data_IF_601351985082
#
_entry.id   IF_601351985082
#
_cell.length_a   1.000
_cell.length_b   1.000
_cell.length_c   1.000
_cell.angle_alpha   90.00
_cell.angle_beta   90.00
_cell.angle_gamma   90.00
#
_symmetry.space_group_name_H-M   'P 1'
#
loop_
_entity.id
_entity.type
_entity.pdbx_description
1 polymer ?
#
# COMPACT_ATOMS: atom_id res chain seq x y z
N UNK A 1 -15.76 3.41 5.90
CA UNK A 1 -14.58 2.87 5.35
C UNK A 1 -13.17 1.82 5.32
N UNK A 2 -12.14 1.78 6.51
CA UNK A 2 -11.67 0.91 6.27
C UNK A 2 -12.22 -0.37 7.09
N UNK A 3 -13.73 -0.43 8.21
CA UNK A 3 -14.18 -1.20 8.43
C UNK A 3 -14.89 -2.00 7.57
N UNK A 4 -15.65 -1.42 5.91
CA UNK A 4 -16.60 -1.75 5.13
C UNK A 4 -15.07 -2.84 4.26
N UNK A 5 -14.36 -2.43 4.17
CA UNK A 5 -12.92 -3.26 3.61
C UNK A 5 -12.15 -4.20 4.54
N UNK A 6 -12.33 -4.64 5.62
CA UNK A 6 -11.86 -5.45 6.38
C UNK A 6 -12.93 -6.67 6.35
N UNK A 7 -11.82 -7.72 6.44
CA UNK A 7 -12.75 -9.27 6.89
C UNK A 7 -14.22 -9.21 7.56
N UNK A 8 -14.75 -9.60 6.90
CA UNK A 8 -16.56 -9.42 8.04
C UNK A 8 -16.15 -10.57 9.22
N UNK A 9 -15.01 -11.35 9.28
CA UNK A 9 -14.94 -12.64 10.63
C UNK A 9 -14.72 -11.90 11.16
N UNK A 10 -13.35 -10.94 11.01
CA UNK A 10 -12.26 -10.06 11.77
C UNK A 10 -13.25 -8.94 12.53
N UNK A 11 -14.23 -8.34 12.00
CA UNK A 11 -15.27 -7.55 12.24
C UNK A 11 -16.19 -8.21 13.82
N UNK A 12 -16.80 -9.41 12.97
CA UNK A 12 -17.19 -9.92 13.77
C UNK A 12 -16.54 -11.11 15.27
N UNK A 13 -15.42 -11.55 15.17
CA UNK A 13 -14.48 -11.53 16.24
C UNK A 13 -14.38 -10.50 17.39
N UNK A 14 -14.11 -9.70 16.35
CA UNK A 14 -13.62 -8.27 17.35
C UNK A 14 -14.83 -7.55 18.17
N UNK A 15 -16.15 -7.98 17.96
CA UNK A 15 -17.59 -7.76 18.54
C UNK A 15 -17.90 -8.47 19.47
N UNK A 16 -17.54 -9.98 19.17
CA UNK A 16 -17.92 -10.82 20.02
C UNK A 16 -16.82 -10.85 21.13
N UNK A 17 -15.91 -10.60 21.28
CA UNK A 17 -15.10 -10.02 22.41
C UNK A 17 -14.81 -9.47 23.11
N UNK A 18 -15.25 -7.84 22.45
CA UNK A 18 -15.78 -6.78 23.08
C UNK A 18 -16.88 -7.20 23.91
N UNK A 19 -17.61 -7.75 23.57
CA UNK A 19 -18.95 -8.03 24.20
C UNK A 19 -18.67 -8.94 25.35
N UNK A 20 -17.78 -9.73 25.14
CA UNK A 20 -17.42 -10.88 26.61
C UNK A 20 -16.21 -9.89 27.51
N UNK A 21 -15.60 -9.10 26.97
CA UNK A 21 -15.10 -8.35 27.81
C UNK A 21 -15.97 -6.87 28.61
N UNK A 22 -17.16 -6.81 28.23
CA UNK A 22 -18.21 -6.57 29.01
C UNK A 22 -19.04 -7.26 29.97
N UNK A 23 -19.03 -8.32 29.95
CA UNK A 23 -19.46 -9.29 30.79
C UNK A 23 -18.59 -9.46 31.88
N UNK A 24 -18.47 -9.79 33.22
CA UNK A 24 -17.71 -10.45 34.24
C UNK A 24 -17.53 -12.03 34.23
N UNK A 25 -18.36 -12.82 33.35
CA UNK A 25 -17.95 -14.15 33.16
C UNK A 25 -17.06 -14.18 31.50
N UNK A 26 -17.63 -13.30 30.73
CA UNK A 26 -16.44 -13.12 29.34
C UNK A 26 -15.26 -12.39 30.05
N UNK A 27 -15.12 -11.68 30.73
CA UNK A 27 -13.71 -10.99 30.86
C UNK A 27 -13.08 -12.25 31.69
N UNK A 28 -13.58 -12.84 33.05
CA UNK A 28 -13.05 -13.97 33.77
C UNK A 28 -12.40 -15.60 32.46
N UNK A 29 -13.14 -15.77 31.56
CA UNK A 29 -12.76 -16.65 30.34
C UNK A 29 -11.80 -15.55 29.55
N UNK A 30 -11.24 -14.64 29.45
CA UNK A 30 -10.89 -14.08 28.68
C UNK A 30 -9.11 -13.27 29.17
N UNK A 31 -9.72 -13.60 30.42
CA UNK A 31 -8.40 -12.31 31.30
C UNK A 31 -7.51 -13.66 32.17
N UNK A 32 -8.41 -14.45 32.89
CA UNK A 32 -8.56 -15.45 33.69
C UNK A 32 -8.38 -14.92 35.14
N UNK A 33 -7.14 -15.10 36.02
CA UNK A 33 -7.04 -14.82 37.33
C UNK A 33 -7.34 -13.59 37.19
N UNK A 34 -6.75 -12.69 36.69
CA UNK A 34 -6.29 -11.04 36.66
C UNK A 34 -7.35 -10.47 36.77
N UNK A 35 -8.46 -11.07 36.39
CA UNK A 35 -10.27 -10.33 36.87
C UNK A 35 -10.31 -10.36 38.03
N UNK A 36 -9.78 -11.45 39.01
CA UNK A 36 -10.33 -11.40 40.07
C UNK A 36 -10.00 -10.41 41.13
N UNK A 37 -11.25 -10.16 42.19
CA UNK A 37 -11.15 -8.92 42.95
C UNK A 37 -11.48 -9.86 44.92
N UNK A 38 -10.95 -9.31 45.77
CA UNK A 38 -11.20 -9.30 47.33
C UNK A 38 -12.22 -8.91 47.39
N UNK A 39 -13.58 -8.03 46.39
CA UNK A 39 -14.96 -7.52 47.01
C UNK A 39 -15.81 -8.03 46.47
N UNK A 40 -17.05 -8.19 46.28
CA UNK A 40 -18.13 -8.49 45.75
C UNK A 40 -18.08 -7.16 44.87
N UNK A 41 -18.30 -8.06 43.31
CA UNK A 41 -18.71 -9.19 42.67
C UNK A 41 -17.74 -10.00 42.68
N UNK A 42 -16.36 -10.26 43.20
CA UNK A 42 -15.11 -10.94 43.22
C UNK A 42 -14.75 -10.72 41.45
N UNK A 43 -15.24 -10.60 40.57
CA UNK A 43 -14.61 -10.64 38.95
C UNK A 43 -15.10 -9.21 38.26
N UNK A 44 -13.93 -8.89 38.53
CA UNK A 44 -14.22 -7.54 37.53
C UNK A 44 -14.42 -7.81 36.23
N UNK A 45 -15.29 -6.29 35.24
CA UNK A 45 -14.99 -6.31 34.45
C UNK A 45 -14.09 -5.79 33.34
N UNK A 46 -13.69 -6.08 32.33
CA UNK A 46 -12.27 -5.40 31.80
C UNK A 46 -12.07 -4.02 31.86
N UNK A 47 -13.03 -3.04 32.01
CA UNK A 47 -12.79 -1.30 32.16
C UNK A 47 -12.97 -1.09 33.62
N UNK A 48 -12.85 -2.12 34.81
CA UNK A 48 -12.49 -1.90 35.83
C UNK A 48 -11.04 -3.02 36.69
N UNK A 49 -10.58 -3.33 35.23
CA UNK A 49 -9.05 -3.94 35.78
C UNK A 49 -8.19 -2.84 36.09
N UNK A 50 -7.08 -2.82 36.73
CA UNK A 50 -6.34 -1.61 36.94
C UNK A 50 -5.35 -2.06 35.02
N UNK A 51 -4.88 -0.92 34.93
CA UNK A 51 -3.88 -0.25 33.93
C UNK A 51 -3.06 -1.49 33.99
N UNK A 52 -2.41 -2.13 34.81
CA UNK A 52 -1.00 -3.15 34.40
C UNK A 52 -1.80 -4.14 34.50
N UNK A 53 -2.74 -4.68 34.91
CA UNK A 53 -3.44 -5.81 34.42
C UNK A 53 -4.21 -6.09 33.65
N UNK A 54 -4.70 -5.04 32.91
CA UNK A 54 -5.36 -5.01 31.53
C UNK A 54 -3.87 -4.92 30.14
N UNK A 55 -2.83 -4.49 30.92
CA UNK A 55 -1.84 -4.63 29.65
C UNK A 55 -0.83 -6.14 29.80
N UNK A 56 -1.17 -6.27 30.59
CA UNK A 56 -0.43 -7.90 30.88
C UNK A 56 -1.21 -8.79 30.13
N UNK A 57 -2.71 -8.77 30.03
CA UNK A 57 -3.83 -9.40 29.97
C UNK A 57 -3.55 -9.21 27.99
N UNK A 58 -3.33 -8.22 27.59
CA UNK A 58 -2.81 -7.93 26.13
C UNK A 58 -2.00 -8.21 25.70
N UNK A 59 -1.19 -8.55 26.19
CA UNK A 59 0.23 -8.72 26.06
C UNK A 59 0.16 -10.11 25.82
N UNK A 60 -0.48 -10.98 27.20
CA UNK A 60 -0.50 -12.53 26.89
C UNK A 60 -1.62 -12.97 25.78
N UNK A 61 -2.64 -11.85 24.82
CA UNK A 61 -3.11 -12.36 24.17
C UNK A 61 -2.63 -12.28 22.81
N UNK A 62 -1.53 -11.33 22.63
CA UNK A 62 -0.56 -11.18 21.43
C UNK A 62 0.35 -12.19 21.25
N UNK A 63 1.09 -12.82 22.73
CA UNK A 63 1.46 -14.16 22.11
C UNK A 63 0.72 -15.55 22.20
N UNK A 64 -0.37 -15.46 22.37
CA UNK A 64 -0.86 -16.42 22.67
C UNK A 64 -1.21 -17.15 21.02
N UNK A 65 -0.78 -18.95 21.41
CA UNK A 65 -0.57 -19.31 19.81
C UNK A 65 -1.50 -19.93 19.78
N UNK A 66 -2.35 -20.46 21.00
CA UNK A 66 -3.76 -21.19 20.10
C UNK A 66 -5.17 -20.45 20.08
N UNK A 67 -5.19 -19.43 20.38
CA UNK A 67 -6.16 -18.90 21.14
C UNK A 67 -6.65 -17.75 19.62
N UNK A 68 -5.90 -18.21 18.17
CA UNK A 68 -6.35 -16.99 17.22
C UNK A 68 -7.16 -16.25 17.43
N UNK A 69 -8.61 -16.38 17.90
CA UNK A 69 -9.53 -15.13 17.69
C UNK A 69 -8.79 -14.15 18.23
N UNK A 70 -8.73 -14.42 19.66
CA UNK A 70 -8.29 -13.55 20.77
C UNK A 70 -7.47 -12.42 20.34
N UNK A 71 -6.18 -13.34 19.66
CA UNK A 71 -5.03 -12.85 19.32
C UNK A 71 -5.41 -11.82 18.08
N UNK A 72 -6.21 -12.27 16.99
CA UNK A 72 -6.82 -11.41 16.15
C UNK A 72 -7.43 -10.24 16.55
N UNK A 73 -8.30 -10.13 17.60
CA UNK A 73 -9.45 -9.76 17.83
C UNK A 73 -8.56 -7.92 18.85
N UNK A 74 -7.39 -8.64 19.23
CA UNK A 74 -6.31 -7.70 19.99
C UNK A 74 -5.59 -6.79 18.89
N UNK A 75 -5.02 -7.54 17.87
CA UNK A 75 -4.19 -7.33 16.64
C UNK A 75 -5.41 -6.00 15.61
N UNK A 76 -6.59 -6.89 15.55
CA UNK A 76 -7.26 -5.59 14.72
C UNK A 76 -7.97 -4.25 15.68
N UNK A 77 -7.99 -4.33 16.82
CA UNK A 77 -8.30 -2.93 17.66
C UNK A 77 -7.08 -2.41 17.64
N UNK A 78 -5.66 -2.69 18.15
CA UNK A 78 -4.27 -2.12 17.88
C UNK A 78 -4.21 -1.39 16.52
N UNK A 79 -4.40 -1.74 15.54
CA UNK A 79 -4.43 -1.22 13.98
C UNK A 79 -5.57 -0.13 13.82
N UNK A 80 -6.57 -0.61 14.50
CA UNK A 80 -7.87 0.29 14.08
C UNK A 80 -7.56 1.47 15.35
N UNK A 81 -6.91 1.49 16.38
CA UNK A 81 -6.75 2.50 17.13
C UNK A 81 -5.87 3.32 16.54
N UNK A 82 -4.21 2.81 15.93
CA UNK A 82 -3.52 3.28 15.92
C UNK A 82 -3.86 4.21 14.51
N UNK A 83 -4.83 3.47 13.88
CA UNK A 83 -5.12 4.39 12.41
C UNK A 83 -5.96 5.43 12.41
N UNK A 84 -6.79 4.82 13.57
CA UNK A 84 -8.09 6.04 13.44
C UNK A 84 -7.16 7.03 14.43
N UNK A 85 -6.48 7.02 14.90
CA UNK A 85 -5.73 8.16 15.62
C UNK A 85 -4.76 9.25 15.19
N UNK A 86 -3.79 8.55 14.19
CA UNK A 86 -3.01 9.19 13.52
C UNK A 86 -3.17 9.54 11.79
N UNK A 87 -4.51 9.30 11.48
CA UNK A 87 -5.02 8.93 10.07
C UNK A 87 -6.28 10.09 10.16
N UNK A 88 -7.15 10.35 11.48
CA UNK A 88 -8.29 10.92 11.37
C UNK A 88 -8.33 12.28 11.25
N UNK A 89 -8.58 13.26 9.91
CA UNK A 89 -8.46 14.50 10.27
C UNK A 89 -9.66 14.91 10.89
N UNK A 90 -9.79 16.59 10.79
CA UNK A 90 -10.65 17.07 11.52
C UNK A 90 -11.34 17.78 9.77
N UNK A 91 -12.25 19.25 9.47
CA UNK A 91 -12.43 19.53 8.23
C UNK A 91 -11.60 20.42 7.91
N UNK A 92 -10.79 20.71 8.47
CA UNK A 92 -9.19 21.68 8.11
C UNK A 92 -8.17 20.12 8.00
N UNK A 93 -8.35 19.45 7.47
CA UNK A 93 -7.22 18.50 7.49
C UNK A 93 -6.31 17.96 8.49
N UNK A 94 -6.89 18.33 9.48
CA UNK A 94 -5.55 18.43 10.52
C UNK A 94 -5.86 17.14 11.86
N UNK A 95 -4.74 17.09 12.34
CA UNK A 95 -4.70 15.79 13.38
C UNK A 95 -4.23 16.09 14.64
N UNK A 96 -4.66 16.32 15.60
CA UNK A 96 -4.54 16.83 16.96
C UNK A 96 -2.96 16.40 17.76
N UNK A 97 -2.70 15.14 17.54
CA UNK A 97 -1.69 14.56 17.52
C UNK A 97 -0.82 14.75 16.80
N UNK A 98 -0.72 15.38 15.73
CA UNK A 98 0.68 15.70 14.83
C UNK A 98 1.26 16.63 15.47
N UNK A 99 0.78 17.78 15.91
CA UNK A 99 1.38 19.12 16.57
C UNK A 99 1.71 18.55 17.95
N UNK A 100 1.44 17.09 18.57
CA UNK A 100 2.16 16.93 20.16
C UNK A 100 3.68 16.19 19.32
N UNK A 101 3.78 15.57 18.31
CA UNK A 101 5.04 15.13 17.54
C UNK A 101 5.68 15.53 16.95
N UNK A 102 5.37 16.77 16.62
CA UNK A 102 6.06 17.76 15.46
C UNK A 102 5.94 17.56 14.27
N UNK A 103 4.90 16.48 13.80
CA UNK A 103 4.36 16.43 12.51
C UNK A 103 3.83 17.40 11.76
N UNK A 104 4.80 17.82 10.47
CA UNK A 104 3.28 18.67 9.42
C UNK A 104 3.30 17.85 7.99
N UNK A 105 1.90 18.05 7.89
CA UNK A 105 2.14 17.85 6.25
C UNK A 105 2.31 18.59 5.65
N UNK A 106 3.62 19.05 4.69
CA UNK A 106 3.81 19.88 3.59
C UNK A 106 3.14 19.62 2.59
N UNK A 107 2.01 20.94 3.03
CA UNK A 107 1.04 21.59 1.98
C UNK A 107 2.04 22.02 0.89
N UNK A 108 2.06 21.29 -0.17
CA UNK A 108 2.82 21.88 -1.30
C UNK A 108 1.85 22.70 -1.45
N UNK A 109 1.30 23.49 -1.34
CA UNK A 109 0.67 24.47 -2.74
C UNK A 109 1.87 24.40 -4.13
N UNK A 110 1.28 23.82 -4.75
CA UNK A 110 1.61 23.19 -6.12
C UNK A 110 2.66 24.53 -6.73
N UNK A 111 3.96 24.87 -6.17
CA UNK A 111 4.44 25.73 -6.71
C UNK A 111 4.63 25.26 -8.49
N UNK A 112 3.96 26.12 -9.14
CA UNK A 112 4.32 26.49 -10.42
C UNK A 112 4.66 25.39 -11.56
N UNK A 113 3.68 24.12 -11.67
CA UNK A 113 3.79 22.78 -12.14
C UNK A 113 2.61 23.20 -13.57
N UNK A 114 2.99 24.60 -14.45
CA UNK A 114 1.39 24.96 -15.32
C UNK A 114 1.35 23.36 -16.40
N UNK A 115 1.43 22.24 -15.97
CA UNK A 115 0.92 21.52 -16.84
C UNK A 115 -0.51 21.71 -16.55
N UNK A 116 -1.65 22.60 -17.55
CA UNK A 116 -3.17 22.26 -17.44
C UNK A 116 -3.19 20.76 -17.79
N UNK A 117 -2.72 19.96 -18.59
CA UNK A 117 -3.55 18.69 -19.05
C UNK A 117 -2.68 17.27 -18.90
N UNK A 118 -3.61 16.38 -17.65
CA UNK A 118 -2.82 14.86 -17.05
C UNK A 118 -2.24 14.49 -18.02
N UNK A 119 -0.73 13.33 -17.87
CA UNK A 119 0.21 12.86 -18.47
C UNK A 119 -0.89 12.20 -19.83
N UNK A 120 -1.72 10.97 -19.07
CA UNK A 120 -2.73 9.74 -19.44
C UNK A 120 -4.30 10.27 -20.46
N UNK A 121 -4.34 11.81 -19.97
CA UNK A 121 -5.45 12.19 -20.77
C UNK A 121 -5.71 11.75 -21.96
N UNK A 122 -4.95 11.76 -22.90
CA UNK A 122 -5.67 11.60 -24.27
C UNK A 122 -5.39 10.10 -24.39
N UNK A 123 -5.24 9.07 -23.75
CA UNK A 123 -5.19 7.78 -23.90
C UNK A 123 -6.26 6.90 -22.92
N UNK A 124 -6.89 7.80 -21.69
CA UNK A 124 -7.47 7.23 -20.78
C UNK A 124 -8.72 7.58 -20.82
N UNK A 125 -9.61 6.33 -20.02
CA UNK A 125 -11.12 6.23 -20.25
C UNK A 125 -11.36 5.57 -18.74
N UNK A 126 -11.69 6.58 -17.73
CA UNK A 126 -12.30 6.37 -16.70
C UNK A 126 -13.73 5.52 -16.50
N UNK A 127 -14.34 4.31 -16.62
CA UNK A 127 -15.23 3.46 -17.06
C UNK A 127 -15.89 3.95 -15.74
N UNK A 128 -15.54 4.46 -14.45
CA UNK A 128 -16.34 4.19 -12.91
C UNK A 128 -17.35 5.86 -13.16
N UNK A 129 -16.94 6.15 -14.55
CA UNK A 129 -17.88 7.63 -14.57
C UNK A 129 -18.30 7.34 -15.84
N UNK A 130 -18.57 5.81 -16.58
CA UNK A 130 -19.07 6.16 -17.72
C UNK A 130 -20.33 4.53 -17.41
N UNK A 131 -21.64 4.91 -18.48
CA UNK A 131 -22.52 3.92 -18.54
C UNK A 131 -22.79 3.43 -19.21
N UNK A 132 -23.54 1.59 -19.58
CA UNK A 132 -23.49 1.14 -20.78
C UNK A 132 -23.84 1.69 -22.28
N UNK A 133 -24.12 3.18 -22.14
CA UNK A 133 -24.27 3.46 -23.39
C UNK A 133 -22.89 5.12 -23.88
N UNK A 134 -22.56 5.28 -22.66
CA UNK A 134 -21.40 5.99 -22.88
C UNK A 134 -20.27 5.57 -22.85
N UNK A 135 -19.85 4.57 -22.28
CA UNK A 135 -18.60 3.81 -22.50
C UNK A 135 -17.89 3.84 -23.57
N UNK A 136 -19.00 2.54 -24.60
CA UNK A 136 -18.44 2.46 -26.24
C UNK A 136 -18.41 3.41 -26.58
N UNK A 137 -18.97 4.71 -26.66
CA UNK A 137 -18.91 6.08 -27.80
C UNK A 137 -17.37 6.88 -27.18
N UNK A 138 -16.95 6.87 -25.97
CA UNK A 138 -15.97 7.34 -25.05
C UNK A 138 -14.28 6.33 -25.66
N UNK A 139 -14.51 4.76 -25.47
CA UNK A 139 -13.49 4.02 -26.44
C UNK A 139 -13.76 4.24 -27.86
N UNK A 140 -14.86 4.14 -28.59
CA UNK A 140 -14.66 4.54 -29.84
C UNK A 140 -13.43 6.11 -30.10
N UNK A 141 -14.39 7.01 -29.19
CA UNK A 141 -13.41 8.25 -29.53
C UNK A 141 -12.23 8.35 -28.96
N UNK A 142 -11.83 7.54 -28.54
CA UNK A 142 -10.12 7.10 -28.18
C UNK A 142 -9.50 6.34 -29.62
N UNK A 143 -10.05 5.69 -30.32
CA UNK A 143 -9.68 5.65 -31.62
C UNK A 143 -9.72 3.42 -31.41
N UNK A 144 -10.50 3.22 -30.45
CA UNK A 144 -10.94 1.98 -30.31
C UNK A 144 -12.07 1.45 -31.63
N UNK A 145 -11.70 0.10 -32.16
CA UNK A 145 -13.11 -0.26 -32.82
C UNK A 145 -13.71 -1.45 -31.96
N UNK A 146 -14.96 -0.85 -31.90
CA UNK A 146 -16.11 -1.84 -30.94
C UNK A 146 -16.93 -2.30 -31.37
N UNK A 147 -17.51 -3.75 -31.10
CA UNK A 147 -18.83 -4.33 -31.26
C UNK A 147 -19.49 -4.38 -30.45
N UNK A 148 -20.67 -3.70 -29.82
CA UNK A 148 -21.69 -4.16 -29.23
C UNK A 148 -22.54 -5.57 -29.46
N UNK A 149 -22.77 -6.26 -28.29
CA UNK A 149 -23.58 -7.45 -28.67
C UNK A 149 -24.75 -6.89 -27.57
N UNK A 150 -25.72 -6.68 -28.00
CA UNK A 150 -26.98 -6.09 -26.65
C UNK A 150 -27.31 -6.99 -26.51
N UNK A 151 -27.57 -8.37 -27.30
CA UNK A 151 -28.34 -9.47 -26.31
C UNK A 151 -27.90 -9.89 -25.02
N UNK A 152 -26.28 -10.37 -24.99
CA UNK A 152 -25.68 -10.66 -24.42
C UNK A 152 -24.99 -9.94 -22.90
N UNK A 153 -25.12 -8.15 -23.19
CA UNK A 153 -24.14 -7.44 -22.59
C UNK A 153 -22.84 -7.49 -22.86
N UNK A 154 -22.18 -7.71 -23.88
CA UNK A 154 -20.79 -7.92 -24.33
C UNK A 154 -20.50 -6.39 -25.11
N UNK A 155 -19.49 -5.93 -24.62
CA UNK A 155 -18.65 -5.43 -25.08
C UNK A 155 -17.56 -5.71 -25.73
N UNK A 156 -16.90 -5.99 -26.96
CA UNK A 156 -16.19 -6.45 -27.93
C UNK A 156 -15.61 -4.97 -28.12
N UNK A 157 -14.04 -5.60 -27.99
CA UNK A 157 -12.94 -3.90 -28.58
C UNK A 157 -11.97 -5.14 -29.12
N UNK A 158 -11.66 -4.18 -30.27
CA UNK A 158 -10.60 -4.77 -30.78
C UNK A 158 -9.49 -3.94 -30.55
N UNK A 159 -8.44 -5.34 -30.63
CA UNK A 159 -6.39 -4.68 -29.74
C UNK A 159 -5.51 -5.38 -30.20
N UNK A 160 -4.49 -5.30 -30.43
CA UNK A 160 -3.39 -6.63 -31.23
C UNK A 160 -2.87 -7.16 -29.67
N UNK A 161 -3.27 -6.12 -28.70
CA UNK A 161 -2.87 -6.87 -27.24
C UNK A 161 -3.50 -6.28 -26.13
N UNK A 162 -3.72 -6.85 -25.20
CA UNK A 162 -4.36 -6.63 -23.74
C UNK A 162 -3.63 -6.97 -22.49
N UNK A 163 -3.22 -5.65 -21.85
CA UNK A 163 -2.53 -5.78 -20.25
C UNK A 163 -3.51 -5.59 -19.46
N UNK A 164 -3.45 -6.57 -18.62
CA UNK A 164 -4.36 -6.27 -17.37
C UNK A 164 -3.32 -6.34 -16.04
N UNK A 165 -3.75 -5.02 -15.56
CA UNK A 165 -2.76 -4.28 -14.58
C UNK A 165 -1.44 -3.27 -15.40
N UNK A 166 -1.22 -2.06 -14.83
CA UNK A 166 -0.82 -0.84 -15.29
C UNK A 166 0.73 -1.03 -14.33
N UNK A 167 0.79 -1.93 -13.49
CA UNK A 167 2.16 -1.55 -12.61
C UNK A 167 4.00 -2.20 -13.56
N UNK A 168 4.30 -1.98 -12.33
CA UNK A 168 5.91 -2.24 -13.24
C UNK A 168 6.04 -3.05 -14.47
N UNK A 169 5.65 -4.40 -14.30
CA UNK A 169 5.62 -5.00 -15.58
C UNK A 169 4.63 -4.44 -16.39
N UNK A 170 3.32 -4.47 -16.43
CA UNK A 170 2.43 -3.92 -17.38
C UNK A 170 2.59 -2.55 -17.97
N UNK A 171 3.18 -1.67 -17.35
CA UNK A 171 3.66 -0.35 -17.68
C UNK A 171 4.76 -0.60 -18.88
N UNK A 172 6.14 -1.16 -18.42
CA UNK A 172 7.13 -1.62 -19.40
C UNK A 172 6.37 -2.53 -20.73
N UNK A 173 5.21 -2.96 -20.49
CA UNK A 173 5.16 -4.15 -21.51
C UNK A 173 4.25 -3.39 -22.36
N UNK A 174 3.78 -2.59 -21.88
CA UNK A 174 2.66 -1.56 -23.04
C UNK A 174 3.18 -0.83 -23.77
N UNK A 175 4.17 -0.32 -22.92
CA UNK A 175 5.69 1.00 -23.55
C UNK A 175 6.43 0.27 -24.69
N UNK A 176 6.93 -0.74 -24.53
CA UNK A 176 7.58 -1.76 -25.91
C UNK A 176 6.61 -1.96 -26.57
N UNK A 177 5.20 -2.78 -26.53
CA UNK A 177 4.47 -3.10 -27.50
C UNK A 177 3.97 -2.17 -28.43
N UNK A 178 3.61 -1.47 -27.70
CA UNK A 178 2.97 0.30 -28.20
C UNK A 178 4.11 1.14 -29.27
N UNK A 179 5.20 1.00 -28.64
CA UNK A 179 6.09 1.50 -29.27
C UNK A 179 6.32 0.63 -30.36
N UNK A 180 5.96 -0.14 -30.79
CA UNK A 180 6.24 -1.44 -32.42
C UNK A 180 5.48 -1.49 -32.81
N UNK A 181 4.57 -0.16 -32.96
CA UNK A 181 3.04 -0.04 -33.76
C UNK A 181 1.84 -0.53 -33.15
N UNK A 182 2.14 -1.63 -32.16
CA UNK A 182 0.49 -2.18 -32.08
C UNK A 182 -0.58 -1.50 -31.32
N UNK A 183 -1.68 -1.76 -31.22
CA UNK A 183 -2.67 -1.31 -30.55
C UNK A 183 -3.03 -1.95 -29.37
N UNK A 184 -2.61 -1.19 -28.41
CA UNK A 184 -2.32 -2.28 -26.64
C UNK A 184 -3.47 -1.77 -26.19
N UNK A 185 -4.53 -1.84 -25.34
CA UNK A 185 -5.09 -2.30 -24.56
C UNK A 185 -4.73 -2.60 -22.93
N UNK A 186 -5.01 -1.13 -22.51
CA UNK A 186 -4.36 -1.37 -20.80
C UNK A 186 -5.55 -1.39 -19.64
N UNK A 187 -6.18 -2.83 -18.76
CA UNK A 187 -6.80 -2.51 -18.17
C UNK A 187 -6.36 -2.37 -16.79
N UNK A 188 -6.75 -1.38 -16.06
CA UNK A 188 -6.11 -1.24 -14.67
C UNK A 188 -8.01 -1.22 -13.41
N UNK A 189 -7.82 -1.68 -12.68
CA UNK A 189 -9.26 -1.35 -11.73
C UNK A 189 -8.87 -0.46 -10.70
N UNK A 190 -7.28 0.09 -10.31
CA UNK A 190 -7.72 1.40 -9.91
C UNK A 190 -7.60 2.75 -10.59
N UNK A 191 -7.65 3.96 -10.04
CA UNK A 191 -7.67 5.40 -10.25
C UNK A 191 -6.42 5.90 -10.87
N UNK A 192 -6.51 6.39 -11.22
CA UNK A 192 -5.72 7.69 -12.01
C UNK A 192 -5.45 8.70 -11.35
N UNK A 193 -4.46 8.71 -10.90
CA UNK A 193 -3.67 9.91 -9.91
C UNK A 193 -2.72 11.04 -11.01
N UNK A 194 -2.77 12.74 -10.33
CA UNK A 194 -1.72 12.56 -10.68
C UNK A 194 -0.87 13.60 -9.76
N UNK A 195 -0.02 14.04 -9.69
CA UNK A 195 0.53 15.30 -8.30
C UNK A 195 -0.04 15.67 -7.86
N UNK A 196 -1.25 16.10 -7.83
CA UNK A 196 -1.93 17.05 -7.48
C UNK A 196 -3.22 17.04 -6.93
N UNK A 197 -3.87 15.70 -6.91
CA UNK A 197 -4.61 14.47 -6.58
C UNK A 197 -3.95 13.62 -5.42
N UNK A 198 -3.24 13.68 -5.15
CA UNK A 198 -2.48 13.09 -4.05
C UNK A 198 -2.72 13.58 -2.76
N UNK A 199 -3.46 13.15 -1.40
CA UNK A 199 -3.83 14.42 -0.33
C UNK A 199 -2.23 14.19 0.57
N UNK A 200 -1.55 13.93 -0.01
CA UNK A 200 -0.36 13.15 1.24
C UNK A 200 -0.97 13.33 2.52
N UNK A 201 -2.01 12.88 2.66
CA UNK A 201 -2.57 12.55 4.47
C UNK A 201 -2.35 10.61 4.15
N UNK A 202 -2.43 10.36 5.56
CA UNK A 202 -2.47 8.71 5.35
C UNK A 202 -3.24 7.98 5.50
N UNK A 203 -4.46 8.56 5.74
CA UNK A 203 -5.65 7.87 6.15
C UNK A 203 -6.23 7.83 4.65
N UNK A 204 -6.64 9.42 3.79
CA UNK A 204 -6.65 9.27 2.15
C UNK A 204 -6.46 8.13 1.17
N UNK A 205 -4.93 8.19 1.52
CA UNK A 205 -3.93 7.51 0.59
C UNK A 205 -3.95 6.19 1.04
N UNK A 206 -3.79 5.77 2.17
CA UNK A 206 -4.08 4.25 1.95
C UNK A 206 -5.26 3.97 1.16
N UNK A 207 -6.51 4.42 1.58
CA UNK A 207 -7.82 3.83 1.25
C UNK A 207 -8.16 4.28 -0.32
N UNK A 208 -6.96 5.24 -1.17
CA UNK A 208 -7.32 5.48 -2.83
C UNK A 208 -6.18 4.71 -3.15
N UNK A 209 -4.92 4.32 -2.53
CA UNK A 209 -3.71 4.22 -3.30
C UNK A 209 -3.46 2.37 -3.22
N UNK A 210 -4.13 2.52 -1.67
CA UNK A 210 -3.82 0.65 -1.58
C UNK A 210 -5.57 -0.30 -2.08
N UNK A 211 -5.04 -1.69 -2.43
CA UNK A 211 -5.98 -2.52 -2.26
C UNK A 211 -6.14 -3.22 -1.14
N UNK A 212 -7.81 -2.87 -0.70
CA UNK A 212 -8.48 -3.49 0.50
C UNK A 212 -7.97 -2.02 1.65
N UNK A 213 -7.46 -0.59 0.70
CA UNK A 213 -7.34 0.18 1.92
C UNK A 213 -5.80 -0.16 2.95
N UNK A 214 -5.09 -1.16 2.01
CA UNK A 214 -3.71 -1.58 2.32
C UNK A 214 -3.91 -2.31 4.18
N UNK A 215 -4.94 -3.42 4.03
CA UNK A 215 -5.77 -4.11 5.33
C UNK A 215 -5.89 -5.60 4.54
N UNK A 216 -4.93 -5.91 3.49
CA UNK A 216 -4.90 -7.11 3.05
C UNK A 216 -4.38 -7.93 3.50
N UNK A 217 -4.36 -9.26 3.99
CA UNK A 217 -3.76 -9.95 5.09
C UNK A 217 -4.22 -11.53 5.07
N UNK A 218 -3.63 -12.17 5.50
CA UNK A 218 -4.13 -13.88 5.69
C UNK A 218 -4.79 -14.13 6.67
N UNK A 219 -5.76 -15.05 6.62
CA UNK A 219 -7.12 -15.33 7.23
C UNK A 219 -6.39 -15.00 9.13
N UNK A 220 -5.40 -16.04 9.26
CA UNK A 220 -4.99 -15.70 10.71
C UNK A 220 -4.05 -14.55 11.01
N UNK A 221 -4.08 -13.39 10.39
CA UNK A 221 -3.20 -12.46 10.18
C UNK A 221 -1.68 -12.54 10.59
N UNK A 222 -1.34 -12.91 10.00
CA UNK A 222 0.22 -13.35 10.08
C UNK A 222 0.67 -12.64 9.31
N UNK A 223 0.56 -12.65 7.58
CA UNK A 223 1.31 -11.82 7.06
C UNK A 223 0.27 -11.40 6.53
N UNK A 224 0.84 -9.53 6.26
CA UNK A 224 0.00 -8.42 5.59
C UNK A 224 0.33 -8.17 4.11
N UNK A 225 -0.43 -7.59 3.23
CA UNK A 225 0.17 -7.58 2.12
C UNK A 225 0.02 -6.01 1.59
N UNK A 226 1.17 -4.95 1.12
CA UNK A 226 0.30 -3.88 0.56
C UNK A 226 1.06 -3.83 -0.83
N UNK A 227 -0.28 -3.75 -1.35
CA UNK A 227 -0.46 -3.49 -2.80
C UNK A 227 -1.32 -2.61 -3.07
N UNK A 228 -0.67 -1.40 -4.01
CA UNK A 228 -0.61 -0.36 -5.03
C UNK A 228 -2.40 -0.50 -5.45
N UNK A 229 -3.39 -0.39 -5.53
CA UNK A 229 -4.53 -0.32 -6.46
C UNK A 229 -4.72 1.18 -7.43
N UNK A 230 -3.71 1.50 -8.65
CA UNK A 230 -3.65 2.73 -8.93
C UNK A 230 -3.30 2.16 -9.99
N UNK A 231 -3.10 3.91 -11.06
CA UNK A 231 -2.53 3.43 -12.79
C UNK A 231 -1.06 3.55 -12.09
N UNK A 232 -0.15 2.86 -12.77
CA UNK A 232 1.26 2.47 -12.03
C UNK A 232 1.26 1.22 -11.00
N UNK A 233 0.44 0.95 -10.32
CA UNK A 233 0.19 0.24 -9.34
C UNK A 233 1.28 0.26 -8.10
N UNK A 234 1.74 -0.56 -7.60
CA UNK A 234 2.31 -0.67 -6.69
C UNK A 234 3.70 0.15 -6.73
N UNK A 235 4.57 0.80 -8.20
CA UNK A 235 5.25 1.83 -8.59
C UNK A 235 4.92 3.38 -8.34
N UNK A 236 3.64 3.37 -7.72
CA UNK A 236 3.77 4.74 -7.44
C UNK A 236 3.40 5.03 -6.08
N UNK A 237 3.42 3.87 -5.06
CA UNK A 237 3.55 3.91 -4.11
C UNK A 237 4.78 3.38 -2.57
N UNK A 238 5.29 2.64 -4.04
CA UNK A 238 6.88 2.22 -3.06
C UNK A 238 8.21 3.28 -2.19
N UNK A 239 8.96 2.71 -2.07
CA UNK A 239 10.12 3.69 -1.74
C UNK A 239 11.19 3.88 -2.78
N UNK A 240 10.77 3.88 -3.88
CA UNK A 240 12.13 4.29 -5.22
C UNK A 240 12.71 3.68 -5.28
N UNK A 241 13.02 2.72 -4.05
CA UNK A 241 14.35 1.70 -4.35
C UNK A 241 14.09 0.69 -5.47
N UNK A 242 15.48 0.84 -6.33
CA UNK A 242 15.90 0.58 -7.80
C UNK A 242 17.25 -0.41 -7.53
N UNK A 243 16.98 -1.34 -6.81
CA UNK A 243 18.07 -2.16 -7.10
C UNK A 243 18.37 -3.66 -8.35
N UNK A 244 19.43 -3.16 -8.61
CA UNK A 244 19.57 -4.86 -9.84
C UNK A 244 19.65 -5.76 -9.13
N UNK A 245 18.88 -7.00 -10.02
CA UNK A 245 19.67 -7.87 -9.71
C UNK A 245 20.68 -8.50 -8.64
N UNK A 246 21.19 -8.92 -8.13
CA UNK A 246 22.45 -8.89 -7.42
C UNK A 246 22.89 -10.49 -8.44
N UNK A 247 25.07 -10.47 -8.66
CA UNK A 247 25.10 -11.42 -9.77
C UNK A 247 24.90 -12.99 -8.86
N UNK A 248 24.73 -12.97 -7.80
CA UNK A 248 24.91 -14.69 -7.11
C UNK A 248 23.49 -15.11 -7.43
N UNK A 249 22.35 -14.07 -7.14
CA UNK A 249 20.64 -14.52 -7.72
C UNK A 249 20.79 -14.75 -9.13
N UNK A 250 21.52 -13.94 -9.79
CA UNK A 250 21.33 -14.34 -11.63
C UNK A 250 22.25 -15.64 -11.66
N UNK A 251 23.13 -16.11 -10.94
CA UNK A 251 24.18 -17.16 -11.16
C UNK A 251 23.09 -18.01 -10.78
N UNK A 252 22.28 -18.43 -9.33
CA UNK A 252 21.56 -18.86 -8.94
C UNK A 252 19.92 -19.65 -9.29
N UNK A 253 19.44 -18.47 -10.13
CA UNK A 253 18.22 -18.81 -10.80
C UNK A 253 18.54 -19.48 -12.59
N UNK A 254 20.23 -18.91 -13.08
CA UNK A 254 20.32 -19.62 -14.21
C UNK A 254 20.66 -21.26 -13.81
N UNK A 255 21.57 -21.23 -12.99
CA UNK A 255 22.44 -22.54 -13.11
C UNK A 255 21.79 -23.68 -12.09
N UNK A 256 21.06 -23.36 -10.57
CA UNK A 256 20.44 -24.30 -9.74
C UNK A 256 18.97 -24.64 -10.28
N UNK A 257 18.35 -23.44 -10.87
CA UNK A 257 16.42 -23.33 -11.28
C UNK A 257 16.52 -23.22 -12.69
N UNK A 258 17.56 -23.74 -13.41
CA UNK A 258 17.58 -23.91 -14.77
C UNK A 258 16.71 -23.00 -15.84
N UNK A 259 17.14 -21.69 -15.10
CA UNK A 259 16.43 -20.34 -15.68
C UNK A 259 17.56 -19.76 -16.28
N UNK A 260 17.72 -19.65 -18.12
CA UNK A 260 18.91 -19.44 -18.54
C UNK A 260 18.42 -18.41 -19.14
N UNK A 261 17.75 -17.88 -19.06
CA UNK A 261 17.75 -16.52 -19.44
C UNK A 261 17.85 -15.40 -18.76
N UNK A 262 18.45 -15.35 -17.25
CA UNK A 262 18.74 -14.99 -16.31
C UNK A 262 20.39 -14.52 -16.24
N UNK A 263 21.20 -15.27 -16.63
CA UNK A 263 22.57 -15.63 -17.28
C UNK A 263 22.72 -14.62 -18.48
N UNK A 264 21.53 -14.21 -19.45
CA UNK A 264 21.85 -14.01 -20.66
C UNK A 264 21.86 -12.43 -20.79
N UNK A 265 23.06 -11.97 -21.88
CA UNK A 265 23.31 -10.71 -22.35
C UNK A 265 21.78 -9.34 -22.37
N UNK A 266 20.93 -10.26 -22.55
CA UNK A 266 19.53 -9.47 -22.68
C UNK A 266 18.61 -9.13 -21.55
N UNK A 267 18.83 -9.69 -20.58
CA UNK A 267 18.56 -9.77 -19.22
C UNK A 267 18.90 -8.71 -18.55
N UNK A 268 20.44 -8.53 -18.46
CA UNK A 268 21.77 -7.50 -18.36
C UNK A 268 20.98 -6.57 -18.99
N UNK A 269 20.96 -6.35 -20.35
CA UNK A 269 20.49 -5.19 -21.22
C UNK A 269 19.60 -4.69 -20.93
N UNK A 270 18.22 -5.39 -20.58
CA UNK A 270 17.31 -5.29 -20.41
C UNK A 270 17.06 -4.23 -18.61
N UNK A 271 17.85 -4.58 -17.68
CA UNK A 271 18.01 -3.92 -16.46
C UNK A 271 18.42 -2.42 -16.94
N UNK A 272 19.49 -2.21 -17.31
CA UNK A 272 20.45 -1.45 -17.97
C UNK A 272 19.04 -0.47 -18.64
N UNK A 273 18.52 -0.68 -19.48
CA UNK A 273 17.08 -0.05 -20.23
C UNK A 273 16.36 0.99 -19.13
N UNK A 274 15.92 -0.25 -18.22
CA UNK A 274 14.70 0.41 -17.49
C UNK A 274 15.16 1.41 -16.62
N UNK A 275 16.29 0.73 -15.77
CA UNK A 275 17.56 1.80 -14.91
C UNK A 275 17.48 3.02 -15.72
N UNK A 276 17.77 3.35 -16.58
CA UNK A 276 18.51 4.54 -17.49
C UNK A 276 16.62 5.12 -17.93
N UNK A 277 15.91 4.62 -18.45
CA UNK A 277 14.56 5.28 -18.73
C UNK A 277 13.88 5.79 -17.55
N UNK A 278 13.96 5.35 -16.10
CA UNK A 278 13.32 5.57 -14.79
C UNK A 278 14.08 6.76 -14.54
N UNK A 279 15.01 6.99 -14.75
CA UNK A 279 16.57 8.03 -14.06
C UNK A 279 16.97 7.60 -12.85
N UNK A 280 17.38 5.84 -12.68
CA UNK A 280 18.01 5.68 -11.53
C UNK A 280 19.06 6.29 -11.22
N UNK A 281 19.57 6.75 -10.08
CA UNK A 281 20.25 7.21 -9.46
C UNK A 281 21.07 7.14 -7.91
N UNK A 282 22.12 6.72 -7.77
CA UNK A 282 22.64 6.38 -6.10
C UNK A 282 22.84 8.01 -5.49
N UNK A 283 22.63 9.30 -5.79
CA UNK A 283 22.99 10.46 -5.33
C UNK A 283 21.79 11.22 -4.33
N UNK A 284 22.00 11.29 -3.40
CA UNK A 284 21.01 12.12 -2.09
C UNK A 284 21.50 13.40 -1.60
N UNK A 285 21.10 14.46 -2.19
CA UNK A 285 21.89 16.10 -1.76
C UNK A 285 21.06 15.69 -0.03
N UNK A 286 19.92 15.65 0.37
CA UNK A 286 19.29 15.61 1.64
C UNK A 286 19.04 14.09 1.88
N UNK A 287 20.00 13.66 3.22
CA UNK A 287 19.63 12.37 3.89
C UNK A 287 18.75 13.16 5.32
N UNK A 288 18.16 12.05 5.13
CA UNK A 288 16.53 12.15 6.50
C UNK A 288 17.46 11.56 7.73
N UNK A 289 17.12 12.64 8.70
CA UNK A 289 17.80 12.38 10.23
C UNK A 289 17.92 10.79 10.52
N UNK A 290 17.22 10.13 10.07
CA UNK A 290 17.32 8.31 10.96
C UNK A 290 18.34 7.76 9.78
N UNK A 291 18.66 8.11 8.54
CA UNK A 291 19.65 7.30 7.40
C UNK A 291 20.88 8.09 8.02
N UNK A 292 21.55 9.23 8.39
CA UNK A 292 22.19 9.84 8.88
C UNK A 292 22.71 9.25 10.44
N UNK A 293 21.69 9.08 11.37
CA UNK A 293 22.41 8.26 12.74
C UNK A 293 22.47 6.47 12.49
N UNK A 294 21.86 5.99 11.46
CA UNK A 294 22.06 5.05 11.14
C UNK A 294 23.40 4.74 10.60
N UNK A 295 23.29 5.72 9.23
CA UNK A 295 25.08 5.56 8.83
C UNK A 295 26.23 5.86 10.02
N UNK A 296 25.87 6.71 10.61
CA UNK A 296 26.57 7.34 11.49
C UNK A 296 27.02 5.88 12.84
N UNK A 297 26.15 5.18 13.37
CA UNK A 297 26.37 3.95 13.48
C UNK A 297 26.70 2.61 13.13
N UNK A 298 26.80 2.34 12.15
CA UNK A 298 27.29 1.43 11.01
C UNK A 298 28.80 1.73 11.16
N UNK A 299 28.79 3.21 10.47
CA UNK A 299 30.66 3.51 10.72
C UNK A 299 31.13 3.39 11.81
N UNK A 300 30.70 3.46 13.01
CA UNK A 300 31.30 3.35 14.68
C UNK A 300 31.61 2.11 14.11
N UNK A 301 30.89 1.26 14.48
CA UNK A 301 31.46 -0.42 14.46
C UNK A 301 31.68 -1.16 13.09
N UNK A 302 32.48 -0.38 12.43
CA UNK A 302 33.19 -0.64 11.30
C UNK A 302 32.01 -1.56 10.60
N UNK A 303 31.13 -1.25 9.74
CA UNK A 303 30.19 -1.64 9.23
C UNK A 303 30.31 -0.97 7.46
N UNK A 304 29.98 -1.49 6.46
CA UNK A 304 29.92 -1.21 5.17
C UNK A 304 28.75 -0.36 4.97
N UNK A 305 28.77 0.78 4.36
CA UNK A 305 27.61 1.18 4.38
C UNK A 305 27.08 1.99 2.46
N UNK A 306 26.27 1.36 2.15
CA UNK A 306 25.93 2.01 0.64
C UNK A 306 24.73 2.53 0.60
N UNK A 307 24.94 3.89 -0.15
CA UNK A 307 23.44 4.37 -1.14
C UNK A 307 22.51 3.21 -1.57
N UNK A 308 21.05 3.49 -1.12
CA UNK A 308 20.15 2.62 -2.11
C UNK A 308 20.18 3.42 -2.97
N UNK A 309 20.02 3.26 -5.07
CA UNK A 309 19.78 3.81 -5.58
C UNK A 309 18.07 3.86 -5.53
N UNK A 310 17.91 5.30 -6.63
CA UNK A 310 16.01 5.30 -6.63
C UNK A 310 16.00 6.08 -7.71
N UNK A 311 14.75 6.36 -8.31
CA UNK A 311 14.18 6.65 -9.64
C UNK A 311 13.59 7.94 -8.86
N UNK A 312 14.16 8.41 -7.76
CA UNK A 312 13.44 10.42 -7.62
C UNK A 312 14.66 11.11 -8.35
N UNK A 313 14.63 12.44 -7.98
CA UNK A 313 15.35 13.24 -8.37
C UNK A 313 16.27 13.12 -6.91
N UNK A 314 17.59 13.96 -7.39
CA UNK A 314 18.65 13.91 -6.82
C UNK A 314 18.12 15.39 -5.08
N UNK A 315 17.24 16.23 -5.82
CA UNK A 315 17.28 17.17 -4.62
C UNK A 315 15.50 16.89 -4.53
N UNK A 316 15.00 15.81 -4.56
CA UNK A 316 13.44 15.23 -3.80
C UNK A 316 14.18 14.66 -2.33
N UNK A 317 13.18 15.67 -1.97
CA UNK A 317 12.85 14.86 -0.36
C UNK A 317 11.34 15.87 0.00
N UNK A 318 10.70 14.47 0.29
CA UNK A 318 9.23 15.08 0.72
C UNK A 318 8.39 14.00 1.75
N UNK A 319 9.38 13.36 2.41
CA UNK A 319 8.77 11.95 3.52
C UNK A 319 7.25 11.19 2.84
N UNK A 320 6.53 12.04 1.72
CA UNK A 320 5.43 10.98 0.88
C UNK A 320 5.80 9.78 0.21
N UNK A 321 6.83 9.12 0.28
CA UNK A 321 6.69 7.81 -0.82
C UNK A 321 5.65 7.05 -1.05
N UNK A 322 4.99 6.71 0.30
CA UNK A 322 4.13 6.02 0.26
C UNK A 322 2.39 6.45 0.20
N UNK A 323 2.61 7.65 -0.06
CA UNK A 323 0.81 8.44 -0.46
C UNK A 323 1.34 9.08 -1.61
N UNK A 324 1.87 8.70 -2.38
CA UNK A 324 1.80 8.89 -3.89
C UNK A 324 2.99 10.52 -3.88
N UNK A 325 3.88 10.30 -4.54
CA UNK A 325 4.71 11.89 -4.91
C UNK A 325 4.56 12.25 -6.50
#
# INVERSE_FOLDING_TARGET
>A
MFVERALPEAFTIVRVILWMLSTRFGTFLLCGSLSHTNKWPFINTFSNLSLRNREIVLQKWFKHRFFTPVRLAFLSIKIFCVIVFFSQCNENGENLAWEAIGYHVDNHENANNSRKERPLEKGIVEAMNEDNASLPKSLSKKGLEIEIDSKNNILKVKCDVVIVGSGCGGGVAAAVLASSGLKVLVLEKGNYFTPRDYSCLEGPSMNELYESGGTCSTLDGKIGILAGSMVGGGSAVNWSACIKTPDYVLKDWSENHNLPLFSSFEYVSAMDIVCKRIGVTDTCVEEGLQNQVLRKGCNKLGLQVDYVPRNSSQNHYCGSCNYGC
#
